data_IF_825734141101
#
_entry.id   IF_825734141101
#
_cell.length_a   1.000
_cell.length_b   1.000
_cell.length_c   1.000
_cell.angle_alpha   90.00
_cell.angle_beta   90.00
_cell.angle_gamma   90.00
#
_symmetry.space_group_name_H-M   'P 1'
#
loop_
_entity.id
_entity.type
_entity.pdbx_description
1 polymer ?
#
# COMPACT_ATOMS: atom_id res chain seq x y z
N UNK A 1 -14.37 -25.71 28.57
CA UNK A 1 -14.52 -24.60 27.75
C UNK A 1 -13.68 -22.84 28.66
N UNK A 2 -12.50 -23.15 28.22
CA UNK A 2 -11.36 -22.47 29.17
C UNK A 2 -10.67 -22.39 28.17
N UNK A 3 -10.08 -22.91 27.13
CA UNK A 3 -9.62 -22.37 25.58
C UNK A 3 -10.14 -21.02 25.70
N UNK A 4 -11.28 -20.85 25.46
CA UNK A 4 -12.08 -19.43 24.82
C UNK A 4 -11.78 -17.99 25.44
N UNK A 5 -11.50 -18.07 26.81
CA UNK A 5 -10.86 -17.39 27.72
C UNK A 5 -9.18 -16.82 27.26
N UNK A 6 -8.99 -17.60 27.24
CA UNK A 6 -7.22 -17.40 27.17
C UNK A 6 -6.97 -16.61 25.57
N UNK A 7 -7.52 -17.02 24.69
CA UNK A 7 -7.40 -16.47 23.28
C UNK A 7 -7.97 -14.93 23.62
N UNK A 8 -9.03 -14.60 23.90
CA UNK A 8 -9.82 -13.12 23.70
C UNK A 8 -8.67 -12.43 24.82
N UNK A 9 -7.59 -13.01 26.22
CA UNK A 9 -6.58 -12.08 27.16
C UNK A 9 -5.71 -11.96 25.61
N UNK A 10 -5.34 -12.62 25.28
CA UNK A 10 -4.14 -12.43 24.22
C UNK A 10 -4.34 -11.41 22.92
N UNK A 11 -6.03 -11.35 22.74
CA UNK A 11 -5.95 -10.35 21.44
C UNK A 11 -6.03 -8.74 22.04
N UNK A 12 -6.76 -9.09 23.31
CA UNK A 12 -7.01 -7.71 24.57
C UNK A 12 -5.38 -7.19 24.13
N UNK A 13 -4.55 -7.83 24.75
CA UNK A 13 -2.97 -7.66 24.99
C UNK A 13 -2.43 -6.76 23.78
N UNK A 14 -2.56 -7.51 22.49
CA UNK A 14 -2.07 -7.27 21.27
C UNK A 14 -2.62 -5.69 20.94
N UNK A 15 -3.55 -5.69 21.07
CA UNK A 15 -4.94 -4.33 20.90
C UNK A 15 -3.75 -3.19 21.93
N UNK A 16 -3.94 -3.88 23.53
CA UNK A 16 -3.42 -2.41 23.75
C UNK A 16 -1.44 -2.06 23.91
N UNK A 17 -0.89 -2.98 23.63
CA UNK A 17 0.51 -3.21 23.12
C UNK A 17 0.81 -2.25 21.64
N UNK A 18 -0.34 -1.78 20.61
CA UNK A 18 -0.31 -1.49 19.36
C UNK A 18 -0.60 0.49 19.86
N UNK A 19 -1.32 0.19 20.64
CA UNK A 19 -1.92 1.33 21.13
C UNK A 19 -0.96 2.58 22.12
N UNK A 20 -0.11 1.61 22.76
CA UNK A 20 0.71 2.51 23.68
C UNK A 20 2.07 2.99 22.70
N UNK A 21 2.47 2.36 21.79
CA UNK A 21 3.35 3.12 20.55
C UNK A 21 2.58 4.35 19.94
N UNK A 22 1.41 4.62 20.53
CA UNK A 22 0.86 5.83 19.90
C UNK A 22 0.69 6.95 20.21
N UNK A 23 1.67 7.42 21.06
CA UNK A 23 1.94 8.77 22.12
C UNK A 23 2.44 10.17 21.09
N UNK A 24 2.96 9.59 20.00
CA UNK A 24 3.60 10.47 19.09
C UNK A 24 3.13 10.63 17.77
N UNK A 25 1.65 10.74 17.67
CA UNK A 25 0.82 9.90 16.40
C UNK A 25 0.38 11.02 15.23
N UNK A 26 0.20 12.59 15.81
CA UNK A 26 -0.22 13.09 14.66
C UNK A 26 0.47 13.52 13.54
N UNK A 27 1.86 13.96 13.97
CA UNK A 27 2.99 14.16 13.56
C UNK A 27 3.03 12.95 12.47
N UNK A 28 3.31 11.69 12.90
CA UNK A 28 3.16 10.47 11.80
C UNK A 28 2.50 10.05 10.88
N UNK A 29 1.22 10.06 11.61
CA UNK A 29 0.47 9.91 10.54
C UNK A 29 -0.09 10.65 9.47
N UNK A 30 0.36 12.23 9.85
CA UNK A 30 0.64 12.99 9.01
C UNK A 30 1.53 12.84 8.06
N UNK A 31 3.15 12.42 7.66
CA UNK A 31 3.42 12.07 7.14
C UNK A 31 3.61 10.94 6.21
N UNK A 32 2.99 9.93 7.21
CA UNK A 32 2.42 8.79 6.27
C UNK A 32 1.26 8.97 5.36
N UNK A 33 0.29 10.06 5.88
CA UNK A 33 -0.45 10.19 4.61
C UNK A 33 -0.20 11.10 3.05
N UNK A 34 0.89 11.43 3.83
CA UNK A 34 1.79 12.47 3.00
C UNK A 34 2.53 11.60 1.81
N UNK A 35 3.47 11.07 2.33
CA UNK A 35 4.11 9.80 1.69
C UNK A 35 3.06 8.63 0.74
N UNK A 36 2.05 8.68 1.44
CA UNK A 36 1.07 7.57 0.70
C UNK A 36 -0.02 8.53 -0.23
N UNK A 37 -0.05 9.70 0.03
CA UNK A 37 -0.79 10.48 -1.27
C UNK A 37 0.41 10.73 -2.44
N UNK A 38 1.74 10.80 -1.82
CA UNK A 38 2.72 10.66 -3.56
C UNK A 38 2.33 9.55 -3.99
N UNK A 39 2.73 8.69 -3.27
CA UNK A 39 2.44 6.74 -4.07
C UNK A 39 1.14 6.91 -4.76
N UNK A 40 0.37 7.29 -4.19
CA UNK A 40 -1.08 7.13 -4.74
C UNK A 40 -1.07 7.86 -6.45
N UNK A 41 -0.63 9.13 -6.49
CA UNK A 41 -0.75 10.16 -7.43
C UNK A 41 0.41 9.22 -8.59
N UNK A 42 1.76 8.97 -7.69
CA UNK A 42 2.68 8.48 -8.87
C UNK A 42 1.88 7.10 -9.68
N UNK A 43 1.25 6.15 -9.00
CA UNK A 43 0.82 5.07 -9.38
C UNK A 43 -0.56 5.69 -10.25
N UNK A 44 -1.00 6.25 -9.81
CA UNK A 44 -2.55 6.56 -10.71
C UNK A 44 -2.00 7.27 -12.32
N UNK A 45 -0.80 7.96 -12.12
CA UNK A 45 -0.36 8.55 -13.60
C UNK A 45 0.23 7.22 -14.21
N UNK A 46 1.09 6.66 -13.79
CA UNK A 46 1.81 5.17 -14.38
C UNK A 46 0.07 4.40 -14.84
N UNK A 47 -0.39 3.89 -14.19
CA UNK A 47 -1.48 3.61 -14.51
C UNK A 47 -2.49 3.57 -15.80
N UNK A 48 -2.52 5.29 -15.87
CA UNK A 48 -3.49 6.36 -16.62
C UNK A 48 -2.60 5.83 -18.07
N UNK A 49 -1.00 6.17 -17.91
CA UNK A 49 -0.49 6.20 -19.06
C UNK A 49 -0.07 4.67 -19.82
N UNK A 50 -0.27 3.42 -19.19
CA UNK A 50 -0.40 2.58 -19.04
C UNK A 50 -1.59 2.32 -19.98
N UNK A 51 -2.24 2.14 -19.38
CA UNK A 51 -3.92 2.16 -19.43
C UNK A 51 -4.00 2.62 -21.07
N UNK A 52 -3.65 4.01 -21.78
CA UNK A 52 -3.89 4.40 -22.78
C UNK A 52 -2.59 3.85 -24.16
N UNK A 53 -1.43 3.26 -23.46
CA UNK A 53 -1.22 2.91 -24.29
C UNK A 53 -1.71 1.39 -24.78
N UNK A 54 -1.59 0.55 -23.86
CA UNK A 54 -2.18 -0.95 -24.25
C UNK A 54 -3.80 -0.75 -24.29
N UNK A 55 -4.81 -0.04 -24.38
CA UNK A 55 -5.63 0.27 -25.17
C UNK A 55 -5.55 0.67 -26.59
N UNK A 56 -4.16 1.35 -26.89
CA UNK A 56 -3.94 1.81 -28.23
C UNK A 56 -3.69 0.23 -29.17
N UNK A 57 -2.76 -0.65 -28.07
CA UNK A 57 -2.06 -1.59 -28.82
C UNK A 57 -3.52 -2.47 -29.17
N UNK A 58 -4.63 -2.37 -29.32
CA UNK A 58 -6.13 -3.03 -29.19
C UNK A 58 -6.17 -3.84 -28.48
N UNK A 59 -5.53 -4.07 -26.62
CA UNK A 59 -6.42 -4.95 -26.04
C UNK A 59 -7.16 -4.43 -25.18
N UNK A 60 -7.92 -5.80 -24.72
CA UNK A 60 -9.43 -5.28 -24.31
C UNK A 60 -8.89 -4.92 -22.82
N UNK A 61 -10.15 -4.22 -22.56
CA UNK A 61 -9.79 -3.66 -20.73
C UNK A 61 -9.24 -4.01 -19.84
N UNK A 62 -9.79 -5.52 -19.21
CA UNK A 62 -9.46 -6.02 -18.25
C UNK A 62 -8.32 -6.55 -18.44
N UNK A 63 -8.07 -7.06 -19.58
CA UNK A 63 -6.35 -7.35 -20.10
C UNK A 63 -5.36 -6.02 -19.45
N UNK A 64 -5.59 -4.88 -20.01
CA UNK A 64 -4.99 -3.42 -19.65
C UNK A 64 -4.99 -3.62 -18.17
N UNK A 65 -6.21 -3.64 -17.46
CA UNK A 65 -5.70 -3.55 -16.10
C UNK A 65 -5.18 -4.04 -15.41
N UNK A 66 -5.07 -5.88 -15.55
CA UNK A 66 -4.36 -6.48 -14.70
C UNK A 66 -2.79 -6.50 -15.37
N UNK A 67 -2.50 -5.87 -16.91
CA UNK A 67 -1.13 -5.71 -16.95
C UNK A 67 -0.61 -4.31 -16.09
N UNK A 68 -1.20 -3.08 -15.98
CA UNK A 68 -0.75 -1.83 -16.10
C UNK A 68 -0.99 -1.88 -14.01
N UNK A 69 -2.06 -2.65 -13.68
CA UNK A 69 -1.52 -2.75 -12.20
C UNK A 69 -0.25 -3.42 -11.26
N UNK A 70 0.10 -4.82 -12.64
CA UNK A 70 1.06 -5.38 -12.28
C UNK A 70 2.57 -4.88 -12.54
N UNK A 71 2.60 -4.03 -13.96
CA UNK A 71 3.74 -3.34 -14.04
C UNK A 71 4.05 -1.98 -13.24
N UNK A 72 3.42 -1.43 -12.96
CA UNK A 72 3.34 -0.19 -12.13
C UNK A 72 3.43 -0.17 -10.48
N UNK A 73 2.97 -1.22 -10.13
CA UNK A 73 2.86 -2.13 -8.66
C UNK A 73 4.59 -2.10 -9.04
N UNK A 74 5.26 -2.80 -9.78
CA UNK A 74 6.30 -3.53 -9.33
C UNK A 74 7.32 -2.33 -10.03
N UNK A 75 6.92 -1.25 -10.91
CA UNK A 75 7.81 -0.36 -11.15
C UNK A 75 7.93 0.93 -9.72
N UNK A 76 6.98 1.29 -8.97
CA UNK A 76 6.87 1.73 -7.66
C UNK A 76 7.71 1.29 -6.82
N UNK A 77 7.66 -0.13 -6.31
CA UNK A 77 8.32 -1.15 -5.34
C UNK A 77 9.92 -0.90 -5.61
N UNK A 78 10.42 -1.66 -7.24
CA UNK A 78 11.59 -1.02 -7.45
C UNK A 78 12.32 0.12 -6.70
N UNK A 79 11.69 1.26 -7.52
CA UNK A 79 12.35 2.49 -7.19
C UNK A 79 12.41 2.73 -5.69
N UNK A 80 11.08 2.27 -4.86
CA UNK A 80 11.39 2.79 -3.66
C UNK A 80 12.47 1.84 -2.48
N UNK A 81 12.57 0.51 -3.14
CA UNK A 81 13.52 -0.11 -2.72
C UNK A 81 14.97 0.52 -3.09
N UNK A 82 15.12 0.76 -4.32
CA UNK A 82 16.09 1.63 -4.75
C UNK A 82 16.82 3.04 -4.06
N UNK A 83 15.97 3.53 -3.40
CA UNK A 83 15.83 4.81 -2.68
C UNK A 83 16.37 4.49 -1.67
N UNK A 84 15.66 3.22 -0.83
CA UNK A 84 16.37 2.53 0.80
C UNK A 84 17.66 2.14 0.65
N UNK A 85 18.06 1.91 -0.75
CA UNK A 85 19.78 1.47 -1.05
C UNK A 85 20.27 2.81 -0.51
N UNK A 86 20.76 3.48 -1.04
CA UNK A 86 21.16 4.68 -0.92
C UNK A 86 21.26 5.89 0.29
#
# INVERSE_FOLDING_TARGET
>A
MEASKNLIAMFFVCIIVISSSMADEENKVEEFKKSFEIVANEYKDCYNDCQKECTNEGFGYTRCEMKCDSECSAKLLKERIEKMKN
#
